data_IF_962785078813
#
_entry.id   IF_962785078813
#
_cell.length_a   1.000
_cell.length_b   1.000
_cell.length_c   1.000
_cell.angle_alpha   90.00
_cell.angle_beta   90.00
_cell.angle_gamma   90.00
#
_symmetry.space_group_name_H-M   'P 1'
#
loop_
_entity.id
_entity.type
_entity.pdbx_description
1 polymer ?
#
# COMPACT_ATOMS: atom_id res chain seq x y z
N UNK A 1 44.13 91.41 -6.50
CA UNK A 1 43.49 92.39 -5.47
C UNK A 1 42.21 92.52 -5.58
N UNK A 2 41.25 92.61 -4.45
CA UNK A 2 39.83 93.11 -4.51
C UNK A 2 38.98 92.03 -5.06
N UNK A 3 38.31 91.49 -4.31
CA UNK A 3 37.20 91.46 -3.34
C UNK A 3 35.71 92.10 -3.43
N UNK A 4 34.67 91.14 -4.00
CA UNK A 4 33.54 91.53 -3.04
C UNK A 4 32.26 90.99 -3.57
N UNK A 5 32.09 90.09 -2.23
CA UNK A 5 30.62 90.01 -2.11
C UNK A 5 29.24 90.02 -2.68
N UNK A 6 28.30 89.28 -2.86
CA UNK A 6 27.22 89.51 -3.68
C UNK A 6 26.47 88.31 -2.92
N UNK A 7 25.14 88.82 -2.01
CA UNK A 7 23.80 87.95 -1.33
C UNK A 7 23.25 88.04 -2.70
N UNK A 8 22.15 87.30 -2.39
CA UNK A 8 21.05 86.98 -2.00
C UNK A 8 20.41 85.83 -2.32
N UNK A 9 19.43 85.36 -1.29
CA UNK A 9 17.81 84.67 -1.59
C UNK A 9 17.60 83.03 -1.95
N UNK A 10 17.66 82.65 -0.94
CA UNK A 10 16.22 81.43 -0.94
C UNK A 10 15.52 81.14 -2.02
N UNK A 11 15.10 79.74 -1.97
CA UNK A 11 14.49 78.54 -2.22
C UNK A 11 14.05 77.54 -1.52
N UNK A 12 12.93 77.54 -0.85
CA UNK A 12 12.70 76.68 -0.06
C UNK A 12 12.51 75.64 -0.68
N UNK A 13 12.95 73.76 -0.94
CA UNK A 13 12.58 72.51 -1.07
C UNK A 13 12.31 71.77 -0.09
N UNK A 14 11.50 71.36 0.08
CA UNK A 14 11.01 70.38 1.45
C UNK A 14 11.16 68.94 0.45
N UNK A 15 12.44 68.04 0.63
CA UNK A 15 12.26 66.70 0.26
C UNK A 15 11.54 66.16 1.26
N UNK A 16 10.46 65.27 1.41
CA UNK A 16 10.11 64.21 1.94
C UNK A 16 10.58 63.16 1.73
N UNK A 17 11.25 62.93 2.28
CA UNK A 17 12.13 61.54 3.20
C UNK A 17 10.96 60.15 3.67
N UNK A 18 11.13 59.58 2.36
CA UNK A 18 10.32 58.41 2.85
C UNK A 18 10.94 57.22 3.29
N UNK A 19 10.53 57.56 4.50
CA UNK A 19 11.00 56.49 5.30
C UNK A 19 10.62 54.63 4.89
N UNK A 20 11.81 54.07 4.03
CA UNK A 20 10.91 52.88 3.89
C UNK A 20 11.27 51.92 5.46
N UNK A 21 10.36 51.58 5.96
CA UNK A 21 10.07 50.35 6.77
C UNK A 21 10.72 48.47 6.03
N UNK A 22 12.00 48.33 6.37
CA UNK A 22 12.65 47.46 5.28
C UNK A 22 11.66 45.95 6.76
N UNK A 23 10.64 45.90 6.84
CA UNK A 23 10.19 44.43 7.09
C UNK A 23 10.76 43.31 6.53
N UNK A 24 11.82 42.93 7.33
CA UNK A 24 12.24 41.50 7.43
C UNK A 24 11.17 40.46 7.54
N UNK A 25 10.70 40.14 6.39
CA UNK A 25 9.26 38.98 5.94
C UNK A 25 10.30 38.01 6.07
N UNK A 26 9.97 37.15 7.23
CA UNK A 26 10.52 35.58 7.36
C UNK A 26 9.85 34.72 7.11
N UNK A 27 9.80 34.70 5.88
CA UNK A 27 9.24 33.00 4.97
C UNK A 27 9.14 32.16 5.95
N UNK A 28 8.11 31.86 6.13
CA UNK A 28 7.76 30.26 6.93
C UNK A 28 8.21 29.40 6.10
N UNK A 29 9.10 28.17 6.85
CA UNK A 29 9.10 27.09 5.91
C UNK A 29 8.52 26.32 5.65
N UNK A 30 8.11 26.22 4.15
CA UNK A 30 7.29 25.48 3.66
C UNK A 30 7.08 24.33 3.64
N UNK A 31 6.02 23.92 4.76
CA UNK A 31 5.84 22.83 5.08
C UNK A 31 5.73 21.80 4.42
N UNK A 32 6.72 20.71 4.25
CA UNK A 32 6.76 19.47 2.79
C UNK A 32 5.28 19.19 3.41
N UNK A 33 4.15 19.28 2.93
CA UNK A 33 3.03 17.66 3.27
C UNK A 33 4.30 16.67 2.39
N UNK A 34 4.14 15.50 3.25
CA UNK A 34 4.50 14.20 3.04
C UNK A 34 2.92 13.76 2.44
N UNK A 35 3.25 13.84 0.55
CA UNK A 35 1.81 13.23 -0.19
C UNK A 35 1.44 11.93 0.34
N UNK A 36 0.05 11.44 0.90
CA UNK A 36 0.23 10.19 0.98
C UNK A 36 0.00 9.74 -0.79
N UNK A 37 0.39 8.10 -0.34
CA UNK A 37 0.79 7.07 -1.46
C UNK A 37 -0.46 7.19 -2.22
N UNK A 38 -0.51 8.09 -3.25
CA UNK A 38 -1.57 8.33 -4.18
C UNK A 38 -1.16 7.73 -5.61
N UNK A 39 -0.54 6.48 -5.58
CA UNK A 39 -0.30 5.90 -6.17
C UNK A 39 -0.05 4.36 -6.52
N UNK A 40 -0.77 3.35 -7.24
CA UNK A 40 -1.26 2.22 -6.74
C UNK A 40 -3.05 1.98 -6.14
N UNK A 41 -3.36 3.41 -6.14
CA UNK A 41 -4.71 3.19 -5.06
C UNK A 41 -5.54 2.82 -6.57
N UNK A 42 -6.96 2.54 -6.76
CA UNK A 42 -8.03 2.19 -7.18
C UNK A 42 -7.64 3.85 -7.72
N UNK A 43 -8.26 3.65 -9.58
CA UNK A 43 -9.42 2.89 -9.97
C UNK A 43 -8.63 1.31 -10.26
N UNK A 44 -9.10 0.40 -10.37
CA UNK A 44 -8.09 -0.93 -11.06
C UNK A 44 -8.22 -1.33 -12.11
N UNK A 45 -7.62 -2.36 -12.83
CA UNK A 45 -7.39 -2.53 -14.22
C UNK A 45 -8.54 -3.13 -14.70
N UNK A 46 -9.61 -2.82 -16.00
CA UNK A 46 -10.66 -3.09 -16.24
C UNK A 46 -11.78 -3.56 -14.74
N UNK A 47 -11.61 -2.40 -13.36
CA UNK A 47 -12.30 -2.13 -12.71
C UNK A 47 -11.82 -3.38 -11.63
N UNK A 48 -11.13 -4.32 -11.94
CA UNK A 48 -10.74 -5.72 -11.01
C UNK A 48 -9.79 -5.85 -10.73
N UNK A 49 -9.78 -5.58 -8.94
CA UNK A 49 -8.96 -5.74 -8.18
C UNK A 49 -7.95 -6.87 -8.21
N UNK A 50 -7.99 -7.91 -8.76
CA UNK A 50 -6.99 -8.80 -8.97
C UNK A 50 -5.78 -8.33 -10.17
N UNK A 51 -6.07 -7.05 -11.07
CA UNK A 51 -5.22 -6.73 -12.38
C UNK A 51 -4.40 -5.97 -11.13
N UNK A 52 -4.47 -5.43 -9.93
CA UNK A 52 -3.99 -4.59 -9.33
C UNK A 52 -4.19 -3.03 -10.21
N UNK A 53 -3.84 -1.83 -9.39
CA UNK A 53 -4.21 -0.44 -9.98
C UNK A 53 -3.65 -0.44 -10.97
N UNK A 54 -4.47 0.74 -11.76
CA UNK A 54 -5.24 0.86 -13.29
C UNK A 54 -3.94 2.00 -13.76
N UNK A 55 -3.24 2.69 -12.61
CA UNK A 55 -2.06 3.01 -13.36
C UNK A 55 -0.74 2.55 -12.64
N UNK A 56 0.29 2.61 -13.14
CA UNK A 56 1.62 2.24 -11.98
C UNK A 56 1.87 3.45 -11.76
N UNK A 57 3.38 3.45 -11.16
CA UNK A 57 3.66 4.40 -9.85
C UNK A 57 4.52 4.97 -10.91
N UNK A 58 4.78 6.52 -11.20
CA UNK A 58 5.38 7.13 -12.06
C UNK A 58 6.72 8.00 -11.27
N UNK A 59 6.63 7.82 -10.27
CA UNK A 59 7.34 8.67 -9.28
C UNK A 59 7.73 7.87 -7.96
N UNK A 60 8.73 7.91 -6.82
CA UNK A 60 8.89 7.70 -5.79
C UNK A 60 9.59 5.94 -5.55
N UNK A 61 9.55 5.46 -4.37
CA UNK A 61 10.67 3.95 -4.50
C UNK A 61 9.85 3.26 -5.14
N UNK A 62 8.93 2.68 -5.49
CA UNK A 62 8.24 1.57 -6.32
C UNK A 62 7.92 1.76 -8.31
N UNK A 63 8.27 2.91 -8.72
CA UNK A 63 8.54 3.57 -9.57
C UNK A 63 9.64 2.67 -10.40
N UNK A 64 10.60 2.62 -10.31
CA UNK A 64 11.86 2.17 -10.83
C UNK A 64 11.73 0.82 -11.02
N UNK A 65 10.85 -0.14 -9.96
CA UNK A 65 10.96 -1.53 -9.71
C UNK A 65 9.65 -2.26 -10.62
N UNK A 66 8.44 -1.07 -11.29
CA UNK A 66 7.55 -1.25 -11.77
C UNK A 66 8.30 -1.05 -13.05
N UNK A 67 9.25 -0.69 -13.51
CA UNK A 67 9.71 -0.03 -15.29
C UNK A 67 9.54 -1.49 -16.26
N UNK A 68 8.66 -1.26 -17.24
CA UNK A 68 8.81 -2.33 -18.26
C UNK A 68 7.76 -3.43 -17.85
N UNK A 69 7.46 -3.51 -16.87
CA UNK A 69 6.20 -4.55 -16.31
C UNK A 69 4.86 -4.38 -17.03
N UNK A 70 4.74 -5.30 -18.18
CA UNK A 70 3.42 -5.67 -18.73
C UNK A 70 2.67 -7.01 -17.98
N UNK A 71 1.74 -6.00 -17.26
CA UNK A 71 0.77 -7.08 -16.47
C UNK A 71 0.27 -8.12 -16.67
N UNK A 72 -0.09 -8.24 -18.05
CA UNK A 72 -0.86 -9.24 -18.82
C UNK A 72 -0.50 -9.96 -19.63
N UNK A 73 1.04 -10.02 -20.02
CA UNK A 73 1.97 -9.93 -20.60
C UNK A 73 1.59 -11.54 -21.39
N UNK A 74 1.27 -11.60 -22.51
CA UNK A 74 0.97 -13.29 -23.27
C UNK A 74 -0.33 -13.28 -23.01
N UNK A 75 -1.14 -12.37 -22.67
CA UNK A 75 -2.59 -12.41 -22.76
C UNK A 75 -3.38 -11.32 -23.62
N UNK A 76 -4.23 -11.79 -24.62
CA UNK A 76 -5.13 -10.41 -24.78
C UNK A 76 -6.27 -10.00 -24.52
N UNK A 77 -6.41 -10.26 -23.28
CA UNK A 77 -7.57 -9.92 -22.56
C UNK A 77 -7.23 -10.50 -21.05
N UNK A 78 -8.39 -10.13 -19.85
CA UNK A 78 -8.24 -9.73 -18.27
C UNK A 78 -9.14 -11.08 -18.09
N UNK A 79 -9.55 -11.77 -19.57
CA UNK A 79 -10.30 -13.21 -19.44
C UNK A 79 -9.28 -14.37 -19.59
N UNK A 80 -8.90 -14.05 -20.30
CA UNK A 80 -7.70 -14.90 -20.86
C UNK A 80 -6.69 -15.30 -19.85
N UNK A 81 -6.06 -13.86 -19.20
CA UNK A 81 -5.25 -13.94 -18.45
C UNK A 81 -5.58 -14.80 -16.83
N UNK A 82 -7.18 -14.32 -16.50
CA UNK A 82 -7.28 -15.40 -15.55
C UNK A 82 -7.65 -17.06 -15.96
N UNK A 83 -8.60 -17.09 -17.00
CA UNK A 83 -8.05 -18.45 -17.53
C UNK A 83 -6.95 -19.52 -16.91
N UNK A 84 -5.83 -18.45 -17.40
CA UNK A 84 -4.75 -19.51 -17.90
C UNK A 84 -3.81 -19.03 -16.04
N UNK A 85 -3.86 -18.35 -15.14
CA UNK A 85 -3.89 -17.88 -14.10
C UNK A 85 -4.60 -17.86 -12.69
N UNK A 86 -5.95 -18.60 -13.34
CA UNK A 86 -6.82 -18.81 -11.58
C UNK A 86 -7.30 -20.00 -11.58
N UNK A 87 -7.40 -20.59 -10.11
CA UNK A 87 -8.35 -22.10 -10.30
C UNK A 87 -9.70 -21.67 -10.51
N UNK A 88 -10.45 -22.75 -10.44
CA UNK A 88 -11.86 -22.66 -10.56
C UNK A 88 -12.26 -22.45 -9.43
N UNK A 89 -12.28 -21.89 -7.98
CA UNK A 89 -12.30 -21.58 -7.38
C UNK A 89 -11.95 -19.91 -6.90
N UNK A 90 -11.31 -18.92 -7.65
CA UNK A 90 -10.71 -17.87 -8.10
C UNK A 90 -9.37 -17.60 -7.75
N UNK A 91 -9.03 -18.53 -6.99
CA UNK A 91 -7.70 -18.47 -6.58
C UNK A 91 -6.81 -18.26 -7.32
N UNK A 92 -5.25 -17.46 -6.93
CA UNK A 92 -3.98 -17.28 -7.73
C UNK A 92 -3.79 -18.84 -8.15
N UNK A 93 -3.44 -19.50 -9.15
CA UNK A 93 -2.86 -20.61 -9.32
C UNK A 93 -0.86 -20.44 -9.09
N UNK A 94 -0.69 -20.47 -7.86
CA UNK A 94 0.94 -20.09 -7.54
C UNK A 94 1.49 -21.52 -8.33
N UNK A 95 3.16 -21.27 -8.64
CA UNK A 95 3.80 -22.17 -9.08
C UNK A 95 4.48 -23.26 -7.99
N UNK A 96 4.28 -24.57 -8.54
CA UNK A 96 4.91 -25.52 -7.48
C UNK A 96 5.88 -24.93 -6.64
N UNK A 97 6.80 -25.94 -5.85
CA UNK A 97 8.29 -25.63 -5.20
C UNK A 97 8.48 -23.95 -4.66
N UNK A 98 7.48 -24.00 -4.35
CA UNK A 98 7.54 -22.33 -3.40
C UNK A 98 7.89 -21.34 -4.39
N UNK A 99 7.76 -21.35 -5.90
CA UNK A 99 8.16 -20.45 -6.83
C UNK A 99 9.59 -20.39 -6.90
N UNK A 100 10.52 -21.77 -6.51
CA UNK A 100 11.64 -21.50 -6.69
C UNK A 100 11.75 -22.50 -8.39
N UNK A 101 12.63 -21.44 -9.08
CA UNK A 101 13.06 -22.06 -10.56
C UNK A 101 13.97 -24.02 -10.71
N UNK A 102 14.30 -23.97 -9.49
CA UNK A 102 15.40 -25.34 -9.03
C UNK A 102 15.08 -25.24 -7.19
N UNK A 103 16.82 -26.34 -6.58
CA UNK A 103 16.79 -26.09 -5.54
C UNK A 103 17.31 -24.82 -5.00
N UNK A 104 16.43 -24.47 -3.77
CA UNK A 104 16.83 -23.59 -3.38
C UNK A 104 18.13 -23.76 -2.26
N UNK A 105 18.77 -23.28 -2.05
CA UNK A 105 19.87 -23.19 -0.96
C UNK A 105 19.23 -22.57 0.51
N UNK A 106 20.34 -23.10 1.18
CA UNK A 106 20.40 -22.60 2.96
C UNK A 106 20.73 -21.74 2.64
N UNK A 107 20.69 -20.05 3.56
CA UNK A 107 21.31 -19.35 3.59
C UNK A 107 21.29 -18.55 4.94
N UNK A 108 22.32 -18.37 5.48
CA UNK A 108 22.03 -17.29 6.90
C UNK A 108 22.44 -16.10 6.92
N UNK A 109 20.99 -15.39 6.79
CA UNK A 109 21.15 -13.58 6.15
C UNK A 109 21.68 -13.42 7.76
N UNK A 110 22.93 -12.02 7.45
CA UNK A 110 23.70 -11.66 8.37
C UNK A 110 23.37 -10.33 8.89
N UNK A 111 23.23 -10.16 10.04
CA UNK A 111 22.88 -8.49 10.39
C UNK A 111 23.26 -7.15 9.37
N UNK A 112 22.28 -6.46 9.32
CA UNK A 112 22.72 -5.58 8.46
C UNK A 112 22.27 -5.85 7.15
N UNK A 113 21.98 -7.04 6.59
CA UNK A 113 21.27 -7.52 5.00
C UNK A 113 20.13 -6.48 4.60
N UNK A 114 20.13 -6.02 3.51
CA UNK A 114 18.60 -5.73 3.56
C UNK A 114 17.52 -6.21 2.62
N UNK A 115 16.45 -6.27 2.89
CA UNK A 115 15.51 -7.05 1.99
C UNK A 115 14.46 -6.27 1.66
N UNK A 116 13.51 -6.78 1.21
CA UNK A 116 12.16 -5.83 0.57
C UNK A 116 10.98 -7.03 -0.18
N UNK A 117 9.73 -6.52 0.06
CA UNK A 117 8.86 -6.94 -0.41
C UNK A 117 7.43 -6.27 -1.04
N UNK A 118 6.75 -6.94 -1.96
CA UNK A 118 5.28 -6.39 -2.46
C UNK A 118 4.08 -7.33 -1.40
N UNK A 119 4.16 -6.75 -0.16
CA UNK A 119 2.97 -7.42 0.42
C UNK A 119 2.59 -7.66 1.93
N UNK A 120 2.02 -8.08 2.73
CA UNK A 120 1.52 -7.93 4.23
C UNK A 120 2.54 -8.35 4.37
N UNK A 121 2.64 -8.17 6.12
CA UNK A 121 4.12 -9.15 6.50
C UNK A 121 3.30 -10.29 7.32
N UNK A 122 2.23 -10.40 6.91
CA UNK A 122 1.80 -11.95 7.40
C UNK A 122 2.22 -13.24 5.95
N UNK A 123 2.69 -12.67 5.24
CA UNK A 123 3.86 -13.14 4.41
C UNK A 123 5.17 -14.04 4.71
N UNK A 124 5.76 -14.98 3.65
CA UNK A 124 7.11 -15.72 4.19
C UNK A 124 8.02 -15.66 3.21
N UNK A 125 7.91 -14.54 2.16
CA UNK A 125 8.89 -14.35 1.25
C UNK A 125 8.72 -12.70 0.84
N UNK A 126 10.49 -12.72 0.17
CA UNK A 126 11.09 -11.83 0.85
C UNK A 126 12.33 -11.36 -0.46
N UNK A 127 12.58 -10.64 -0.90
CA UNK A 127 13.70 -10.80 -2.06
C UNK A 127 15.13 -10.01 -1.31
N UNK A 128 16.01 -10.17 -1.53
CA UNK A 128 17.31 -9.36 -1.42
C UNK A 128 17.63 -8.49 -1.89
N UNK A 129 17.94 -7.11 -1.64
CA UNK A 129 18.22 -6.08 -2.27
C UNK A 129 19.97 -5.13 -1.71
N UNK A 130 20.63 -6.10 -3.10
CA UNK A 130 21.54 -5.80 -3.27
C UNK A 130 22.67 -4.54 -3.84
N UNK A 131 23.50 -4.24 -3.00
CA UNK A 131 24.09 -2.43 -3.81
C UNK A 131 22.83 -1.12 -3.90
N UNK A 132 22.09 -1.51 -2.66
CA UNK A 132 20.98 -0.63 -3.00
C UNK A 132 19.71 -0.92 -4.44
N UNK A 133 20.09 -2.17 -5.08
CA UNK A 133 19.58 -2.85 -6.56
C UNK A 133 18.33 -3.74 -5.64
N UNK A 134 17.11 -3.39 -6.07
CA UNK A 134 15.79 -4.43 -5.67
C UNK A 134 15.46 -5.41 -7.12
N UNK A 135 15.22 -6.23 -6.85
CA UNK A 135 14.85 -7.18 -8.38
C UNK A 135 13.28 -5.99 -8.66
N UNK A 136 13.00 -6.08 -9.98
CA UNK A 136 12.14 -5.84 -10.72
C UNK A 136 11.12 -6.38 -10.59
N UNK A 137 9.29 -5.89 -10.54
CA UNK A 137 8.47 -6.77 -10.42
C UNK A 137 8.28 -8.10 -11.21
N UNK A 138 8.19 -7.73 -12.72
CA UNK A 138 8.64 -8.99 -13.27
C UNK A 138 9.49 -10.41 -13.40
N UNK A 139 10.64 -9.53 -12.40
CA UNK A 139 11.74 -11.14 -11.93
C UNK A 139 11.33 -11.47 -10.76
N UNK A 140 9.93 -11.08 -10.03
CA UNK A 140 9.44 -11.61 -9.08
C UNK A 140 8.34 -12.48 -9.39
N UNK A 141 7.62 -13.09 -10.37
CA UNK A 141 6.52 -13.52 -10.88
C UNK A 141 5.48 -13.60 -9.76
N UNK A 142 5.11 -12.46 -9.11
CA UNK A 142 3.84 -12.09 -8.49
C UNK A 142 2.45 -11.76 -9.01
N UNK A 143 1.44 -12.00 -8.83
CA UNK A 143 -0.11 -11.32 -9.36
C UNK A 143 -0.04 -10.37 -9.10
N UNK A 144 -0.90 -9.56 -10.18
CA UNK A 144 -0.49 -8.04 -9.66
C UNK A 144 -1.25 -7.11 -8.82
N UNK A 145 -2.24 -7.84 -8.21
CA UNK A 145 -2.93 -7.95 -6.79
C UNK A 145 -1.74 -7.00 -6.11
N UNK A 146 -1.02 -8.00 -5.79
CA UNK A 146 0.16 -7.68 -5.00
C UNK A 146 0.61 -6.29 -5.04
N UNK A 147 0.59 -5.35 -6.36
CA UNK A 147 1.06 -3.56 -6.07
C UNK A 147 -0.83 -2.88 -5.41
N UNK A 148 -1.63 -3.88 -4.83
CA UNK A 148 -2.56 -2.52 -4.48
C UNK A 148 -2.07 -1.74 -3.01
N UNK A 149 -2.27 -0.64 -2.58
CA UNK A 149 -2.44 -0.15 -1.32
C UNK A 149 -3.40 0.13 -0.73
N UNK A 150 -3.25 -0.99 0.46
CA UNK A 150 -4.39 -1.14 1.12
C UNK A 150 -4.33 0.46 2.25
N UNK A 151 -5.51 0.50 3.10
CA UNK A 151 -5.76 1.54 3.51
C UNK A 151 -4.92 1.73 4.73
N UNK A 152 -4.07 3.21 5.49
CA UNK A 152 -3.28 2.96 6.14
C UNK A 152 -2.05 2.33 6.07
N UNK A 153 -1.57 1.55 4.79
CA UNK A 153 -0.24 1.02 4.66
C UNK A 153 0.42 1.59 3.59
N UNK A 154 2.14 1.43 3.28
CA UNK A 154 2.77 1.60 2.38
C UNK A 154 2.19 1.50 1.11
N UNK A 155 3.33 2.46 0.35
CA UNK A 155 2.42 2.91 -0.97
C UNK A 155 2.53 1.44 -2.19
N UNK A 156 2.17 1.35 -3.02
CA UNK A 156 1.84 -0.14 -3.48
C UNK A 156 2.13 -1.40 -2.51
N UNK A 157 1.96 -1.68 -1.48
CA UNK A 157 2.47 -2.69 -0.16
C UNK A 157 3.86 -3.04 -1.24
N UNK A 158 4.58 -2.34 -0.67
CA UNK A 158 6.30 -2.30 -1.11
C UNK A 158 7.00 -1.26 0.29
N UNK A 159 7.24 -3.14 0.91
CA UNK A 159 7.85 -2.59 2.18
C UNK A 159 9.67 -3.22 2.25
N UNK A 160 10.33 -2.66 2.77
CA UNK A 160 12.06 -2.82 3.22
C UNK A 160 12.40 -3.31 4.79
N UNK A 161 13.24 -3.98 4.64
CA UNK A 161 13.64 -4.46 6.15
C UNK A 161 14.97 -4.58 6.02
N UNK A 162 15.44 -4.74 7.31
CA UNK A 162 16.68 -4.29 7.80
C UNK A 162 17.08 -5.99 8.63
N UNK A 163 18.07 -6.35 8.41
CA UNK A 163 18.36 -7.44 9.63
C UNK A 163 19.01 -7.16 10.45
N UNK A 164 18.37 -7.32 11.67
CA UNK A 164 18.57 -6.76 13.32
C UNK A 164 19.59 -7.93 14.03
N UNK A 165 19.26 -9.49 13.31
CA UNK A 165 19.50 -10.53 14.35
C UNK A 165 19.89 -11.26 12.73
N UNK A 166 20.81 -12.23 12.82
CA UNK A 166 21.17 -13.60 11.79
C UNK A 166 19.78 -14.36 11.91
N UNK A 167 19.43 -15.10 10.91
CA UNK A 167 18.73 -16.31 10.73
C UNK A 167 18.39 -16.87 9.62
N UNK A 168 18.39 -18.35 9.35
CA UNK A 168 18.38 -18.86 8.23
C UNK A 168 17.16 -18.95 7.84
N UNK A 169 17.36 -18.94 6.00
CA UNK A 169 16.20 -18.88 4.87
C UNK A 169 16.73 -19.73 4.08
N UNK A 170 15.79 -19.97 2.94
CA UNK A 170 15.81 -20.95 2.01
C UNK A 170 16.50 -19.48 0.14
N UNK A 171 16.96 -19.43 -0.28
CA UNK A 171 17.38 -18.64 -0.90
C UNK A 171 17.22 -19.37 -2.33
N UNK A 172 16.83 -18.75 -3.78
CA UNK A 172 17.09 -19.00 -4.89
C UNK A 172 16.06 -18.36 -5.74
N UNK A 173 16.36 -18.90 -7.32
CA UNK A 173 16.37 -17.78 -8.15
C UNK A 173 14.11 -18.17 -8.62
N UNK A 174 14.21 -17.20 -8.92
CA UNK A 174 12.28 -17.48 -9.10
C UNK A 174 11.97 -17.85 -10.55
N UNK A 175 11.35 -18.83 -10.48
CA UNK A 175 10.62 -19.20 -11.52
C UNK A 175 9.82 -18.64 -12.62
N UNK A 176 9.74 -18.63 -13.81
CA UNK A 176 8.81 -17.88 -14.82
C UNK A 176 6.93 -18.08 -14.37
N UNK A 177 6.25 -17.00 -14.12
CA UNK A 177 5.05 -17.42 -14.02
C UNK A 177 4.28 -16.03 -13.89
N UNK A 178 2.78 -16.39 -13.96
CA UNK A 178 1.67 -15.00 -14.13
C UNK A 178 2.29 -14.03 -15.70
N UNK A 179 2.85 -14.98 -16.29
CA UNK A 179 3.11 -13.79 -17.92
C UNK A 179 4.31 -13.43 -17.56
N UNK A 180 5.41 -13.64 -16.60
CA UNK A 180 6.69 -12.46 -16.33
C UNK A 180 7.55 -13.72 -16.65
N UNK A 181 8.73 -13.35 -16.62
CA UNK A 181 10.26 -14.28 -17.34
C UNK A 181 10.36 -14.67 -15.76
N UNK A 182 10.18 -13.99 -14.43
CA UNK A 182 11.30 -14.49 -13.36
C UNK A 182 12.17 -14.14 -13.19
N UNK A 183 13.31 -14.78 -12.70
CA UNK A 183 14.57 -15.01 -12.47
C UNK A 183 15.41 -13.94 -11.57
N UNK A 184 14.24 -12.86 -11.09
CA UNK A 184 15.11 -12.82 -9.61
C UNK A 184 15.25 -13.64 -8.69
N UNK A 185 15.66 -13.26 -7.48
CA UNK A 185 15.66 -13.76 -6.26
C UNK A 185 15.39 -14.13 -5.33
N UNK A 186 14.24 -14.65 -4.77
CA UNK A 186 13.38 -15.13 -3.42
C UNK A 186 14.20 -15.58 -2.37
N UNK A 187 13.64 -15.43 -1.14
CA UNK A 187 13.43 -15.55 0.41
C UNK A 187 12.73 -16.09 1.05
N UNK A 188 12.48 -17.98 1.33
CA UNK A 188 11.78 -18.46 1.84
C UNK A 188 12.04 -18.06 3.18
N UNK A 189 11.12 -17.70 4.30
CA UNK A 189 11.23 -17.89 5.61
C UNK A 189 11.01 -19.62 5.89
N UNK A 190 11.35 -20.41 6.95
CA UNK A 190 11.57 -21.38 7.15
C UNK A 190 10.31 -21.50 8.17
N UNK A 191 9.90 -22.99 8.09
CA UNK A 191 8.23 -23.69 8.33
C UNK A 191 7.28 -22.34 8.28
N UNK A 192 6.50 -22.35 9.36
CA UNK A 192 5.49 -20.56 9.28
C UNK A 192 5.77 -19.64 9.62
N UNK A 193 7.09 -19.42 9.91
CA UNK A 193 7.21 -18.21 10.29
C UNK A 193 6.86 -16.82 9.24
N UNK A 194 5.95 -15.86 9.89
CA UNK A 194 6.13 -14.50 8.76
C UNK A 194 6.89 -13.38 9.03
N UNK A 195 6.88 -12.50 8.27
CA UNK A 195 7.42 -11.37 8.50
C UNK A 195 7.25 -10.76 9.72
N UNK A 196 6.09 -10.50 9.91
CA UNK A 196 5.01 -10.18 11.54
C UNK A 196 6.34 -10.63 12.47
N UNK A 197 6.24 -12.05 12.86
CA UNK A 197 7.35 -12.60 13.88
C UNK A 197 8.85 -12.15 13.83
N UNK A 198 9.34 -11.75 12.74
CA UNK A 198 10.77 -11.37 12.81
C UNK A 198 10.45 -9.87 12.99
N UNK A 199 9.86 -9.65 12.47
CA UNK A 199 9.43 -7.93 13.01
C UNK A 199 8.88 -7.71 14.88
N UNK A 200 8.35 -8.56 15.16
CA UNK A 200 7.56 -8.75 16.92
C UNK A 200 9.34 -9.32 17.70
N UNK A 201 9.97 -10.09 17.31
CA UNK A 201 10.53 -10.60 18.33
C UNK A 201 12.45 -9.66 17.66
N UNK A 202 12.38 -8.58 16.95
CA UNK A 202 13.24 -7.85 16.47
C UNK A 202 14.73 -8.44 15.73
N UNK A 203 14.09 -9.60 15.32
CA UNK A 203 15.27 -10.01 14.04
C UNK A 203 15.23 -9.26 13.03
N UNK A 204 14.35 -8.66 11.81
CA UNK A 204 13.56 -7.46 11.24
C UNK A 204 13.68 -6.52 12.00
N UNK A 205 13.80 -5.34 11.12
CA UNK A 205 13.56 -3.47 11.40
C UNK A 205 13.13 -3.26 10.07
N UNK A 206 12.26 -2.78 10.17
CA UNK A 206 11.06 -2.11 8.71
C UNK A 206 12.09 -0.85 8.38
N UNK A 207 12.57 -0.37 7.18
CA UNK A 207 13.08 1.04 6.79
C UNK A 207 12.23 1.73 6.08
N UNK A 208 11.99 2.49 6.59
CA UNK A 208 11.08 3.95 6.00
C UNK A 208 11.50 4.13 4.78
N UNK A 209 10.58 3.52 4.21
CA UNK A 209 10.75 4.32 2.49
C UNK A 209 10.78 6.08 2.57
N UNK A 210 11.29 6.48 2.61
CA UNK A 210 11.57 8.06 2.60
C UNK A 210 10.21 8.83 2.07
N UNK A 211 9.75 9.35 3.03
CA UNK A 211 7.88 9.96 2.88
C UNK A 211 7.52 10.23 3.95
N UNK A 212 7.73 10.63 4.96
CA UNK A 212 8.11 10.86 6.37
C UNK A 212 7.94 9.48 7.84
N UNK A 213 8.46 10.02 8.44
CA UNK A 213 8.09 9.06 9.84
C UNK A 213 6.61 9.12 9.82
N UNK A 214 6.06 8.07 10.70
CA UNK A 214 4.70 7.70 10.65
C UNK A 214 4.49 9.05 11.68
N UNK A 215 3.44 9.88 11.04
CA UNK A 215 3.37 11.28 12.30
C UNK A 215 3.06 10.82 13.52
N UNK A 216 3.61 11.19 14.59
CA UNK A 216 3.20 11.25 15.97
C UNK A 216 1.48 11.56 15.96
N UNK A 217 0.57 10.94 16.88
CA UNK A 217 -0.39 11.28 16.41
C UNK A 217 -0.64 13.16 16.69
N UNK A 218 -1.21 13.47 15.56
CA UNK A 218 -1.37 15.00 15.58
C UNK A 218 -3.21 15.30 16.35
N UNK A 219 -2.73 15.67 17.24
CA UNK A 219 -4.28 16.36 17.58
C UNK A 219 -4.62 17.55 16.71
N UNK A 220 -5.63 16.78 15.66
CA UNK A 220 -6.15 18.11 14.30
C UNK A 220 -6.97 19.00 15.24
N UNK A 221 -6.32 20.51 15.11
CA UNK A 221 -6.93 21.79 14.64
C UNK A 221 -7.67 21.63 13.34
N UNK A 222 -9.32 22.10 13.72
CA UNK A 222 -9.80 22.20 12.30
C UNK A 222 -10.45 20.99 11.98
N UNK A 223 -11.34 20.24 13.16
CA UNK A 223 -12.17 19.18 12.46
C UNK A 223 -12.99 20.01 11.21
N UNK A 224 -12.42 18.43 10.37
CA UNK A 224 -13.99 18.25 8.95
C UNK A 224 -15.01 18.03 9.87
N UNK A 225 -16.01 18.81 9.59
CA UNK A 225 -17.35 18.25 10.38
C UNK A 225 -17.50 17.06 10.81
N UNK A 226 -17.71 16.74 11.66
CA UNK A 226 -17.33 15.11 12.19
C UNK A 226 -17.88 14.03 10.88
N UNK A 227 -17.85 13.49 10.44
CA UNK A 227 -18.58 12.43 9.90
C UNK A 227 -19.33 12.35 10.69
N UNK A 228 -20.54 11.72 10.68
CA UNK A 228 -21.95 11.64 11.57
C UNK A 228 -21.45 10.25 11.79
N UNK A 229 -21.50 9.86 12.86
CA UNK A 229 -21.54 8.55 13.32
C UNK A 229 -22.06 7.98 12.65
N UNK A 230 -21.67 6.94 11.30
CA UNK A 230 -22.61 6.23 10.53
C UNK A 230 -23.09 4.82 11.18
N UNK A 231 -24.17 4.37 11.96
CA UNK A 231 -24.98 3.92 12.49
C UNK A 231 -24.62 2.16 11.34
N UNK A 232 -24.37 1.50 11.67
CA UNK A 232 -24.88 0.79 10.45
C UNK A 232 -25.40 -0.54 11.09
N UNK A 233 -26.63 -0.84 10.87
CA UNK A 233 -27.49 -1.77 11.48
C UNK A 233 -27.76 -3.13 10.95
N UNK A 234 -27.93 -2.73 9.37
CA UNK A 234 -27.97 -3.89 8.81
C UNK A 234 -27.29 -3.89 7.45
N UNK A 235 -27.57 -4.71 6.73
CA UNK A 235 -26.86 -5.26 5.21
C UNK A 235 -26.81 -4.13 4.34
N UNK A 236 -28.56 -3.77 4.36
CA UNK A 236 -28.28 -2.73 3.14
C UNK A 236 -27.62 -1.28 3.28
N UNK A 237 -27.98 -0.85 4.41
CA UNK A 237 -27.04 0.25 5.37
C UNK A 237 -25.36 0.14 5.34
N UNK A 238 -24.85 -1.06 5.43
CA UNK A 238 -23.47 -1.60 5.22
C UNK A 238 -23.08 -1.72 4.01
N UNK A 239 -23.73 -2.26 2.88
CA UNK A 239 -23.35 -2.24 1.20
C UNK A 239 -23.60 -0.70 1.01
N UNK A 240 -24.31 0.14 1.70
CA UNK A 240 -24.18 1.54 0.62
C UNK A 240 -23.37 2.36 1.45
N UNK A 241 -22.80 2.20 2.40
CA UNK A 241 -21.70 3.13 3.58
C UNK A 241 -20.38 2.83 2.61
N UNK A 242 -20.46 1.36 2.53
CA UNK A 242 -19.13 0.76 1.71
C UNK A 242 -18.42 1.03 1.46
N UNK A 243 -19.92 1.48 -0.36
CA UNK A 243 -19.55 1.87 -1.44
C UNK A 243 -19.55 3.18 -1.26
N UNK A 244 -20.00 4.18 -0.42
CA UNK A 244 -19.53 5.48 0.03
C UNK A 244 -18.14 5.84 0.30
N UNK A 245 -17.64 5.01 1.23
CA UNK A 245 -16.46 4.66 1.75
C UNK A 245 -15.31 4.66 0.38
N UNK A 246 -16.06 4.47 -0.77
CA UNK A 246 -15.16 3.64 -1.55
C UNK A 246 -14.46 2.36 -1.62
N UNK A 247 -15.22 1.69 -0.82
CA UNK A 247 -14.61 0.10 -0.54
C UNK A 247 -14.80 -0.79 -1.99
N UNK A 248 -13.83 -1.23 -2.90
CA UNK A 248 -14.12 -1.77 -4.02
C UNK A 248 -14.91 -2.84 -3.33
N UNK A 249 -16.29 -3.05 -4.96
CA UNK A 249 -17.55 -4.22 -4.62
C UNK A 249 -16.41 -5.92 -5.04
N UNK A 250 -15.86 -5.89 -5.04
CA UNK A 250 -14.95 -7.56 -5.16
C UNK A 250 -14.56 -7.50 -3.58
N UNK A 251 -14.31 -6.79 -2.68
CA UNK A 251 -13.65 -6.98 -1.27
C UNK A 251 -14.33 -7.69 -0.55
N UNK A 252 -15.68 -7.71 -0.57
CA UNK A 252 -16.51 -8.28 -0.06
C UNK A 252 -17.90 -9.06 -0.53
N UNK A 253 -18.31 -9.90 0.08
CA UNK A 253 -19.98 -10.29 -0.39
C UNK A 253 -20.90 -10.86 1.06
N UNK A 254 -21.86 -10.30 0.97
CA UNK A 254 -23.17 -10.25 1.94
C UNK A 254 -24.14 -11.18 1.19
N UNK A 255 -24.10 -12.28 1.44
CA UNK A 255 -25.02 -13.66 1.19
C UNK A 255 -26.52 -12.91 0.68
N UNK A 256 -26.92 -13.14 -0.26
CA UNK A 256 -28.12 -12.77 -0.56
C UNK A 256 -28.42 -11.25 -0.72
N UNK A 257 -27.38 -10.44 -0.57
CA UNK A 257 -27.59 -9.13 -1.04
C UNK A 257 -26.72 -8.22 -1.79
N UNK A 258 -25.24 -9.20 -1.53
CA UNK A 258 -24.43 -8.63 -2.39
C UNK A 258 -23.30 -9.61 -3.04
N UNK A 259 -22.96 -10.30 -4.23
CA UNK A 259 -23.00 -11.37 -4.64
C UNK A 259 -22.29 -11.50 -6.00
N UNK A 260 -20.60 -10.26 -5.62
CA UNK A 260 -19.76 -10.25 -7.09
C UNK A 260 -19.84 -11.40 -7.71
N UNK A 261 -19.61 -11.15 -9.06
CA UNK A 261 -19.50 -12.52 -9.55
C UNK A 261 -17.96 -13.21 -9.62
N UNK A 262 -17.01 -12.10 -9.58
CA UNK A 262 -15.69 -12.48 -9.14
C UNK A 262 -15.68 -11.67 -7.70
N UNK A 263 -15.09 -12.48 -6.69
CA UNK A 263 -14.35 -11.91 -5.66
C UNK A 263 -13.15 -11.79 -5.62
N UNK A 264 -12.67 -10.29 -5.24
CA UNK A 264 -10.72 -10.68 -5.27
C UNK A 264 -10.19 -11.57 -3.98
N UNK A 265 -8.67 -11.82 -4.16
CA UNK A 265 -8.54 -13.22 -3.90
C UNK A 265 -8.13 -12.66 -2.26
N UNK A 266 -8.47 -11.39 -1.78
CA UNK A 266 -8.56 -11.00 -0.17
C UNK A 266 -10.20 -10.54 -0.31
N UNK A 267 -10.80 -11.36 0.57
CA UNK A 267 -12.26 -10.73 1.43
C UNK A 267 -12.75 -10.94 2.09
N UNK A 268 -13.68 -10.29 2.37
CA UNK A 268 -14.92 -10.63 3.49
C UNK A 268 -16.13 -11.25 3.21
N UNK A 269 -16.64 -12.44 3.83
CA UNK A 269 -17.88 -12.84 3.73
C UNK A 269 -18.65 -12.60 4.71
N UNK A 270 -19.96 -12.04 4.69
CA UNK A 270 -20.94 -12.02 5.63
C UNK A 270 -22.00 -13.11 5.24
N UNK A 271 -22.34 -14.37 6.12
CA UNK A 271 -23.35 -15.16 5.80
C UNK A 271 -24.13 -15.28 7.06
N UNK A 272 -25.74 -16.18 7.46
CA UNK A 272 -26.12 -16.64 8.57
C UNK A 272 -25.73 -18.04 7.83
N UNK A 273 -25.16 -19.10 8.99
CA UNK A 273 -24.86 -20.15 8.79
C UNK A 273 -25.16 -20.66 10.54
N UNK A 274 -26.06 -21.77 10.56
CA UNK A 274 -26.57 -22.78 11.66
C UNK A 274 -27.05 -21.32 12.51
N UNK A 275 -27.83 -20.55 12.34
CA UNK A 275 -28.67 -19.68 13.09
C UNK A 275 -28.24 -18.64 13.34
N UNK A 276 -26.40 -18.38 13.42
CA UNK A 276 -25.95 -17.02 13.68
C UNK A 276 -25.31 -16.57 12.21
N UNK A 277 -24.86 -15.82 12.45
CA UNK A 277 -24.27 -14.41 11.81
C UNK A 277 -22.86 -15.03 11.73
N UNK A 278 -22.32 -14.95 10.66
CA UNK A 278 -20.61 -15.53 10.43
C UNK A 278 -20.14 -14.39 9.45
N UNK A 279 -19.12 -14.00 9.96
CA UNK A 279 -17.95 -13.04 9.27
C UNK A 279 -16.43 -13.88 9.17
N UNK A 280 -16.14 -14.08 7.88
CA UNK A 280 -14.79 -14.71 7.24
C UNK A 280 -14.22 -13.89 6.64
N UNK A 281 -13.08 -14.04 6.61
CA UNK A 281 -11.88 -13.75 5.86
C UNK A 281 -11.22 -14.49 4.90
N UNK A 282 -11.14 -14.75 3.71
CA UNK A 282 -10.66 -15.60 2.53
C UNK A 282 -9.25 -14.35 2.34
N UNK A 283 -7.93 -15.41 2.24
CA UNK A 283 -6.91 -14.61 1.89
C UNK A 283 -5.94 -15.71 1.29
N UNK A 284 -5.84 -15.49 -0.35
CA UNK A 284 -4.96 -16.32 -1.01
C UNK A 284 -5.35 -17.81 -0.82
N UNK A 285 -7.19 -17.94 -1.15
CA UNK A 285 -7.78 -19.54 -0.72
C UNK A 285 -8.09 -20.16 0.01
N UNK A 286 -7.31 -19.21 1.31
CA UNK A 286 -7.55 -20.04 3.14
C UNK A 286 -8.73 -19.06 3.68
N UNK A 287 -9.70 -19.46 3.88
CA UNK A 287 -11.07 -19.06 4.52
C UNK A 287 -10.36 -18.90 6.02
N UNK A 288 -10.62 -18.32 7.15
CA UNK A 288 -10.76 -18.00 8.17
C UNK A 288 -11.60 -17.79 8.57
N UNK A 289 -12.14 -18.05 9.72
CA UNK A 289 -13.63 -16.99 10.71
C UNK A 289 -13.03 -16.06 11.68
N UNK A 290 -13.50 -15.20 11.20
CA UNK A 290 -13.21 -14.13 12.50
C UNK A 290 -14.09 -13.57 13.09
N UNK A 291 -15.18 -13.63 12.90
CA UNK A 291 -16.25 -14.02 14.32
C UNK A 291 -17.51 -14.43 13.41
N UNK A 292 -18.35 -15.22 15.16
CA UNK A 292 -19.88 -15.05 15.30
C UNK A 292 -20.40 -14.04 16.08
N UNK A 293 -21.58 -13.82 15.70
CA UNK A 293 -22.67 -12.44 15.87
C UNK A 293 -24.14 -13.34 16.19
N UNK A 294 -24.70 -12.93 17.17
CA UNK A 294 -26.14 -13.87 17.46
C UNK A 294 -27.03 -12.57 16.73
N UNK A 295 -26.68 -11.35 16.48
CA UNK A 295 -27.90 -10.47 15.57
C UNK A 295 -26.96 -9.85 14.23
N UNK A 296 -27.79 -9.50 13.52
CA UNK A 296 -27.04 -9.32 12.34
C UNK A 296 -25.99 -7.54 12.31
N UNK A 297 -26.78 -6.96 13.51
CA UNK A 297 -26.48 -5.54 13.43
C UNK A 297 -24.49 -5.66 14.54
N UNK A 298 -24.71 -5.88 15.03
CA UNK A 298 -22.90 -6.89 15.07
C UNK A 298 -22.30 -7.20 14.10
N UNK A 299 -22.54 -8.06 13.23
CA UNK A 299 -22.18 -8.49 12.07
C UNK A 299 -21.41 -7.16 11.10
N UNK A 300 -22.48 -6.80 10.76
CA UNK A 300 -22.45 -5.79 10.16
C UNK A 300 -21.61 -4.25 10.71
N UNK A 301 -21.66 -4.51 11.44
CA UNK A 301 -20.73 -3.33 12.41
C UNK A 301 -19.31 -3.87 12.37
N UNK A 302 -18.85 -5.02 12.74
CA UNK A 302 -18.00 -5.41 12.14
C UNK A 302 -17.57 -5.58 11.17
N UNK A 303 -18.12 -5.75 9.99
CA UNK A 303 -17.69 -5.95 8.15
C UNK A 303 -17.63 -4.98 8.13
N UNK A 304 -18.18 -3.37 8.52
CA UNK A 304 -18.07 -1.98 7.89
C UNK A 304 -16.63 -1.81 8.81
N UNK A 305 -16.50 -2.29 10.17
CA UNK A 305 -15.21 -1.69 11.29
C UNK A 305 -13.91 -2.22 10.03
N UNK A 306 -13.93 -3.71 9.64
CA UNK A 306 -12.94 -4.04 9.06
C UNK A 306 -12.51 -3.47 7.54
N UNK A 307 -13.18 -3.12 7.10
CA UNK A 307 -13.28 -2.56 5.44
C UNK A 307 -13.31 -0.96 5.26
N UNK A 308 -14.11 -0.28 6.41
CA UNK A 308 -13.72 0.83 6.63
C UNK A 308 -12.69 2.25 7.40
N UNK A 309 -11.65 0.91 7.70
CA UNK A 309 -10.85 1.94 8.78
C UNK A 309 -9.38 2.03 7.28
N UNK A 310 -10.00 3.45 6.75
CA UNK A 310 -9.19 4.42 6.48
C UNK A 310 -8.72 5.08 7.10
#
# INVERSE_FOLDING_TARGET
>A
MRVSTVVTTAVCGALLGGVTLTGTAQAAPERQQATAPTQCLVPFLSGNWDLGPKQLPGTGPVAPLVKGYDRIKGATTARAFFDKWKKDNWDWSYPGNDGFEGNPRTVTLKQGTILDRFGSANGSFLSPVVNQNADLYQARSIPPSNLHTYPNDVECNYHRYRVNKEFTVQQGRIAAWFGQAGGGTQIKLGGDTKVADLLNDKSLEEIPLGGAAAPAPRRSALAAPAARPVTVTDRATARAELRRAGVPDDSYRIDGLHEPGLQATEYYRLRKAAGQWELTFTERGRTTLTGRYADESGAVQRLFKELSKG
#
